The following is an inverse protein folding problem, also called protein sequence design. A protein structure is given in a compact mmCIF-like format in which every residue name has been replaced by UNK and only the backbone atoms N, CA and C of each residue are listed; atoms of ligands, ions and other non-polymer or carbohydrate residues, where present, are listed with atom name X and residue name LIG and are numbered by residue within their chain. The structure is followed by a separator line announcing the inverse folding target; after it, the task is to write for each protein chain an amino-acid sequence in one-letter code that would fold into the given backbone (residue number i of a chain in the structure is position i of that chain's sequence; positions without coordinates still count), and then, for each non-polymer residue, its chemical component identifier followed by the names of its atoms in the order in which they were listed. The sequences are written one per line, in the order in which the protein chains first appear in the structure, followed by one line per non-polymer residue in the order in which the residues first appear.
data_IF_026733801258
#
_entry.id   IF_026733801258
#
_cell.length_a   1.000
_cell.length_b   1.000
_cell.length_c   1.000
_cell.angle_alpha   90.00
_cell.angle_beta   90.00
_cell.angle_gamma   90.00
#
_symmetry.space_group_name_H-M   'P 1'
#
loop_
_entity.id
_entity.type
_entity.pdbx_description
1 polymer ?
#
# COMPACT_ATOMS: atom_id res chain seq x y z
N UNK A 1 -8.48 15.65 -18.56
CA UNK A 1 -7.62 14.61 -18.14
C UNK A 1 -7.78 14.70 -16.68
N UNK A 2 -7.96 13.26 -16.15
CA UNK A 2 -7.85 13.13 -14.90
C UNK A 2 -6.31 13.17 -14.15
N UNK A 3 -5.76 13.29 -12.76
CA UNK A 3 -4.44 13.25 -12.85
C UNK A 3 -3.81 12.03 -12.76
N UNK A 4 -2.98 12.28 -13.21
CA UNK A 4 -2.24 10.48 -13.09
C UNK A 4 -2.38 10.04 -12.10
N UNK A 5 -2.18 8.62 -12.27
CA UNK A 5 -2.04 7.53 -11.18
C UNK A 5 -0.43 7.84 -10.49
N UNK A 6 0.25 7.87 -10.56
CA UNK A 6 1.59 8.27 -9.59
C UNK A 6 1.50 9.80 -8.77
N UNK A 7 0.39 10.65 -9.58
CA UNK A 7 0.50 11.84 -8.25
C UNK A 7 -0.54 11.49 -7.51
N UNK A 8 -2.02 10.61 -7.98
CA UNK A 8 -2.58 10.65 -6.86
C UNK A 8 -1.97 9.67 -5.65
N UNK A 9 -1.10 8.21 -6.45
CA UNK A 9 -0.42 8.06 -5.09
C UNK A 9 0.61 8.87 -4.48
N UNK A 10 1.47 9.70 -4.87
CA UNK A 10 2.52 10.70 -4.39
C UNK A 10 1.56 11.27 -3.30
N UNK A 11 0.53 12.06 -3.80
CA UNK A 11 0.07 12.80 -2.88
C UNK A 11 -0.64 11.74 -1.23
N UNK A 12 -1.58 10.75 -1.92
CA UNK A 12 -1.74 9.87 -0.64
C UNK A 12 -0.43 9.42 0.51
N UNK A 13 0.44 8.81 -0.73
CA UNK A 13 1.64 8.73 0.95
C UNK A 13 1.86 9.89 1.61
N UNK A 14 2.07 11.42 0.54
CA UNK A 14 2.07 11.96 1.72
C UNK A 14 1.21 12.43 2.97
N UNK A 15 0.21 13.02 2.35
CA UNK A 15 -0.96 12.94 3.34
C UNK A 15 -0.97 12.41 4.56
N UNK A 16 -0.78 11.05 4.57
CA UNK A 16 -1.23 9.73 5.39
C UNK A 16 0.30 10.29 5.98
N UNK A 17 1.16 9.97 5.54
CA UNK A 17 2.61 10.04 6.31
C UNK A 17 2.52 11.37 7.36
N UNK A 18 1.97 12.73 6.57
CA UNK A 18 1.55 13.80 7.38
C UNK A 18 0.81 14.05 8.73
N UNK A 19 -0.41 13.33 7.89
CA UNK A 19 -1.10 13.02 9.13
C UNK A 19 -0.91 11.99 10.58
N UNK A 20 -0.28 11.14 10.15
CA UNK A 20 0.56 10.11 11.00
C UNK A 20 1.53 11.23 12.16
N UNK A 21 2.66 11.75 11.58
CA UNK A 21 3.40 12.75 12.13
C UNK A 21 2.54 13.65 13.15
N UNK A 22 1.66 14.29 12.22
CA UNK A 22 0.59 14.75 13.53
C UNK A 22 0.25 14.07 14.46
N UNK A 23 -0.46 12.63 14.55
CA UNK A 23 -0.78 12.15 15.89
C UNK A 23 0.37 11.81 16.75
N UNK A 24 1.30 11.39 16.08
CA UNK A 24 2.36 10.80 16.46
C UNK A 24 3.09 12.48 17.78
N UNK A 25 2.63 13.87 17.19
CA UNK A 25 2.91 14.91 18.11
C UNK A 25 2.08 15.26 19.13
N UNK A 26 1.00 15.14 18.65
CA UNK A 26 -0.28 15.64 19.40
C UNK A 26 -0.84 14.95 20.29
N UNK A 27 -1.18 13.10 20.02
CA UNK A 27 -1.85 12.77 20.30
C UNK A 27 -1.12 11.26 20.93
N UNK A 28 0.32 11.38 21.22
CA UNK A 28 1.33 10.45 21.35
C UNK A 28 0.98 8.93 21.09
N UNK A 29 0.90 9.07 19.80
CA UNK A 29 1.09 7.74 19.07
C UNK A 29 2.35 7.37 19.35
N UNK A 30 2.64 5.97 19.35
CA UNK A 30 3.49 5.65 19.36
C UNK A 30 4.51 5.83 18.00
N UNK A 31 6.04 6.48 18.00
CA UNK A 31 6.77 6.49 16.82
C UNK A 31 7.27 5.31 16.23
N UNK A 32 6.74 5.99 14.89
CA UNK A 32 7.61 4.58 14.04
C UNK A 32 8.78 5.36 13.23
N UNK A 33 10.51 4.51 13.61
CA UNK A 33 11.45 5.28 12.94
C UNK A 33 11.92 5.06 11.67
N UNK A 34 11.15 3.69 11.20
CA UNK A 34 11.76 3.14 9.76
C UNK A 34 10.71 3.64 8.80
N UNK A 35 10.98 3.31 7.39
CA UNK A 35 9.91 3.77 5.90
C UNK A 35 8.54 3.58 6.40
N UNK A 36 7.72 3.81 6.35
CA UNK A 36 6.52 4.08 6.32
C UNK A 36 6.15 3.26 5.00
N UNK A 37 6.61 3.41 4.06
CA UNK A 37 5.48 2.91 2.40
C UNK A 37 7.11 2.55 1.69
N UNK A 38 7.10 1.33 1.22
CA UNK A 38 7.75 0.97 0.11
C UNK A 38 8.22 1.74 -1.01
N UNK A 39 9.11 1.59 -1.59
CA UNK A 39 9.15 2.90 -2.64
C UNK A 39 8.90 2.22 -3.76
N UNK A 40 8.13 3.35 -4.72
CA UNK A 40 7.52 2.88 -6.01
C UNK A 40 6.09 2.11 -5.40
N UNK A 41 5.25 1.36 -6.45
CA UNK A 41 4.15 0.86 -6.02
C UNK A 41 3.94 -0.10 -7.40
N UNK A 42 2.73 -0.85 -6.75
CA UNK A 42 2.38 -2.41 -8.28
C UNK A 42 1.41 -1.61 -8.78
N UNK A 43 1.24 -1.14 -9.91
CA UNK A 43 0.17 -0.69 -10.91
C UNK A 43 0.06 -2.12 -11.80
N UNK A 44 -1.55 -2.58 -11.92
CA UNK A 44 -1.49 -3.36 -13.38
C UNK A 44 -2.74 -3.23 -13.88
N UNK A 45 -2.99 -2.84 -14.93
CA UNK A 45 -4.38 -2.77 -15.57
C UNK A 45 -4.96 -4.29 -15.87
N UNK A 46 -5.94 -3.95 -15.63
CA UNK A 46 -6.98 -5.16 -15.89
C UNK A 46 -7.59 -5.20 -17.47
N UNK A 47 -7.26 -6.20 -18.24
CA UNK A 47 -7.76 -6.23 -19.18
C UNK A 47 -8.49 -7.21 -19.95
N UNK A 48 -9.21 -8.15 -19.22
CA UNK A 48 -9.47 -9.50 -19.20
C UNK A 48 -10.69 -9.87 -17.91
N UNK A 49 -11.54 -10.83 -18.33
CA UNK A 49 -12.09 -11.52 -17.01
C UNK A 49 -11.40 -12.69 -16.40
N UNK A 50 -10.55 -13.44 -16.95
CA UNK A 50 -9.44 -14.04 -16.24
C UNK A 50 -8.94 -13.32 -14.97
N UNK A 51 -7.45 -12.11 -16.06
CA UNK A 51 -6.70 -11.31 -14.90
C UNK A 51 -7.57 -10.86 -13.80
N UNK A 52 -8.79 -10.03 -14.23
CA UNK A 52 -9.91 -9.68 -12.95
C UNK A 52 -10.18 -10.72 -12.13
N UNK A 53 -9.86 -12.21 -12.15
CA UNK A 53 -10.80 -13.43 -11.15
C UNK A 53 -9.25 -13.62 -10.06
N UNK A 54 -8.05 -13.62 -11.15
CA UNK A 54 -7.02 -13.70 -10.83
C UNK A 54 -6.81 -12.44 -9.15
N UNK A 55 -7.30 -11.31 -9.63
CA UNK A 55 -6.48 -10.69 -8.56
C UNK A 55 -7.61 -10.50 -7.57
N UNK A 56 -8.49 -11.01 -7.77
CA UNK A 56 -9.91 -11.13 -6.61
C UNK A 56 -9.47 -11.92 -5.78
N UNK A 57 -8.86 -13.32 -6.10
CA UNK A 57 -8.51 -14.71 -5.84
C UNK A 57 -7.50 -14.34 -4.78
N UNK A 58 -6.66 -13.51 -5.62
CA UNK A 58 -5.38 -12.77 -4.62
C UNK A 58 -5.90 -11.76 -3.73
N UNK A 59 -6.65 -10.89 -3.47
CA UNK A 59 -7.02 -10.47 -2.59
C UNK A 59 -7.58 -11.04 -1.34
N UNK A 60 -8.73 -12.13 -1.77
CA UNK A 60 -9.45 -12.27 -0.83
C UNK A 60 -8.13 -13.36 -0.14
N UNK A 61 -7.19 -14.32 -0.57
CA UNK A 61 -6.51 -15.17 -0.05
C UNK A 61 -4.89 -14.82 0.23
N UNK A 62 -5.10 -13.72 0.16
CA UNK A 62 -3.75 -12.99 0.36
C UNK A 62 -3.44 -12.56 2.25
N UNK A 63 -4.48 -12.53 3.15
CA UNK A 63 -4.40 -12.56 4.14
C UNK A 63 -3.76 -13.90 4.87
N UNK A 64 -4.65 -14.72 4.15
CA UNK A 64 -4.02 -16.87 4.61
C UNK A 64 -2.47 -17.02 4.27
N UNK A 65 -2.18 -15.97 2.98
CA UNK A 65 -0.83 -16.48 2.35
C UNK A 65 0.13 -15.55 2.67
N UNK A 66 -0.32 -14.48 3.67
CA UNK A 66 0.80 -13.41 3.82
C UNK A 66 2.13 -13.87 4.61
N UNK A 67 2.13 -15.37 5.37
CA UNK A 67 3.67 -15.93 5.41
C UNK A 67 4.29 -16.34 4.62
N UNK A 68 4.21 -16.92 3.54
CA UNK A 68 4.50 -17.59 1.93
C UNK A 68 4.48 -16.34 1.07
N UNK A 69 4.33 -15.90 0.89
CA UNK A 69 4.66 -14.66 -0.21
C UNK A 69 5.86 -14.36 -0.21
N UNK A 70 6.48 -14.14 -1.56
CA UNK A 70 7.99 -13.79 -1.59
C UNK A 70 8.70 -12.63 -1.21
N UNK A 71 7.56 -11.92 -1.17
CA UNK A 71 7.82 -10.43 -0.72
C UNK A 71 7.57 -10.26 0.65
N UNK A 72 7.40 -11.46 1.58
CA UNK A 72 7.23 -11.36 3.17
C UNK A 72 8.41 -11.16 3.54
N UNK A 73 8.89 -10.18 3.75
CA UNK A 73 10.26 -9.91 4.67
C UNK A 73 9.86 -10.20 6.30
N UNK A 74 10.95 -11.55 6.50
CA UNK A 74 10.62 -11.63 8.24
C UNK A 74 11.34 -10.80 8.74
N UNK A 75 10.75 -9.84 9.80
CA UNK A 75 11.44 -8.83 10.74
C UNK A 75 12.81 -9.73 11.14
#
# INVERSE_FOLDING_TARGET
TGSPLQRIIQWFKTMTTNDYIKNVKKNNWIPFDKKFWQRNYYEHIIRNEKDLNKIREYSICNPANWKTDENYCSL
#
